data_IF_551202585064
#
_entry.id   IF_551202585064
#
_cell.length_a   1.000
_cell.length_b   1.000
_cell.length_c   1.000
_cell.angle_alpha   90.00
_cell.angle_beta   90.00
_cell.angle_gamma   90.00
#
_symmetry.space_group_name_H-M   'P 1'
#
loop_
_entity.id
_entity.type
_entity.pdbx_description
1 polymer ?
#
# COMPACT_ATOMS: atom_id res chain seq x y z
N UNK A 1 34.54 2.81 -5.55
CA UNK A 1 32.97 3.49 -5.87
C UNK A 1 32.27 3.19 -6.76
N UNK A 2 31.49 2.14 -6.48
CA UNK A 2 30.83 1.37 -7.17
C UNK A 2 29.26 1.92 -7.47
N UNK A 3 28.87 2.63 -8.00
CA UNK A 3 27.59 3.19 -8.25
C UNK A 3 26.38 2.40 -8.83
N UNK A 4 26.00 1.54 -8.07
CA UNK A 4 25.06 0.66 -8.89
C UNK A 4 23.62 1.63 -8.50
N UNK A 5 23.03 1.32 -10.22
CA UNK A 5 21.78 1.78 -10.19
C UNK A 5 21.14 1.52 -9.03
N UNK A 6 21.06 2.66 -8.67
CA UNK A 6 19.54 2.65 -7.51
C UNK A 6 18.10 2.54 -8.25
N UNK A 7 18.03 1.62 -8.21
CA UNK A 7 16.41 1.06 -8.79
C UNK A 7 15.32 1.82 -7.86
N UNK A 8 14.51 3.12 -8.19
CA UNK A 8 13.66 3.49 -7.47
C UNK A 8 12.33 3.90 -8.18
N UNK A 9 11.68 3.32 -7.24
CA UNK A 9 9.88 3.41 -7.21
C UNK A 9 9.81 5.23 -7.73
N UNK A 10 8.80 5.71 -8.06
CA UNK A 10 7.46 6.92 -7.72
C UNK A 10 6.56 6.33 -8.03
N UNK A 11 5.38 6.94 -6.45
CA UNK A 11 4.26 7.25 -7.23
C UNK A 11 3.34 8.83 -7.27
N UNK A 12 3.16 8.95 -8.01
CA UNK A 12 2.25 10.41 -8.51
C UNK A 12 1.01 10.48 -8.94
N UNK A 13 0.25 11.64 -8.11
CA UNK A 13 -0.76 11.93 -8.70
C UNK A 13 -1.15 13.37 -9.35
N UNK A 14 -1.80 13.31 -10.91
CA UNK A 14 -2.29 14.33 -11.36
C UNK A 14 -3.18 14.88 -11.65
N UNK A 15 -3.52 15.84 -11.68
CA UNK A 15 -5.26 16.04 -12.01
C UNK A 15 -5.14 17.46 -12.57
N UNK A 16 -5.88 17.02 -13.68
CA UNK A 16 -6.43 18.52 -14.44
C UNK A 16 -7.89 17.81 -14.58
N UNK A 17 -9.17 17.92 -15.43
CA UNK A 17 -10.32 17.96 -15.69
C UNK A 17 -10.19 16.63 -15.22
N UNK A 18 -9.33 15.64 -15.46
CA UNK A 18 -9.41 14.44 -14.99
C UNK A 18 -8.45 13.65 -14.12
N UNK A 19 -8.74 12.56 -12.59
CA UNK A 19 -7.83 12.69 -11.70
C UNK A 19 -6.46 11.38 -12.29
N UNK A 20 -5.05 11.28 -12.44
CA UNK A 20 -4.48 10.49 -12.48
C UNK A 20 -3.77 10.42 -11.37
N UNK A 21 -3.45 8.47 -11.51
CA UNK A 21 -2.27 8.19 -10.56
C UNK A 21 -1.73 7.05 -11.19
N UNK A 22 -0.42 7.47 -10.96
CA UNK A 22 0.34 6.29 -11.53
C UNK A 22 1.39 6.26 -11.14
N UNK A 23 2.63 4.91 -10.94
CA UNK A 23 3.55 4.45 -10.18
C UNK A 23 4.79 3.94 -11.41
N UNK A 24 5.74 3.98 -11.16
CA UNK A 24 6.77 2.96 -11.71
C UNK A 24 7.37 2.43 -10.86
N UNK A 25 7.25 0.73 -11.05
CA UNK A 25 7.64 -0.15 -11.20
C UNK A 25 9.43 -0.90 -11.08
N UNK A 26 10.23 -0.33 -10.50
CA UNK A 26 11.41 -0.40 -10.83
C UNK A 26 12.14 -2.00 -9.81
N UNK A 27 12.18 -2.95 -10.40
CA UNK A 27 12.59 -3.96 -10.04
C UNK A 27 13.86 -4.36 -11.17
N UNK A 28 15.18 -5.26 -10.52
CA UNK A 28 16.08 -5.98 -11.39
C UNK A 28 15.69 -7.10 -11.97
N UNK A 29 14.43 -7.80 -11.87
CA UNK A 29 13.56 -8.72 -12.32
C UNK A 29 12.31 -8.89 -11.73
N UNK A 30 11.77 -9.37 -13.05
CA UNK A 30 10.51 -9.99 -12.60
C UNK A 30 10.03 -11.09 -11.56
N UNK A 31 9.15 -11.12 -11.20
CA UNK A 31 8.48 -11.90 -10.18
C UNK A 31 7.37 -12.80 -10.33
N UNK A 32 7.19 -12.37 -11.90
CA UNK A 32 5.93 -12.73 -12.26
C UNK A 32 5.01 -11.97 -12.31
N UNK A 33 4.92 -10.64 -12.10
CA UNK A 33 3.86 -9.38 -11.79
C UNK A 33 2.98 -9.30 -13.26
N UNK A 34 1.55 -9.03 -12.75
CA UNK A 34 0.58 -9.24 -14.01
C UNK A 34 -0.47 -8.20 -13.55
N UNK A 35 -1.20 -7.73 -14.06
CA UNK A 35 -2.09 -6.97 -14.30
C UNK A 35 -3.42 -7.81 -13.52
N UNK A 36 -3.98 -7.58 -12.27
CA UNK A 36 -4.70 -8.52 -11.50
C UNK A 36 -6.02 -7.44 -11.28
N UNK A 37 -7.46 -8.11 -11.61
CA UNK A 37 -8.60 -7.62 -11.05
C UNK A 37 -9.27 -9.06 -10.51
N UNK A 38 -9.63 -8.36 -9.23
CA UNK A 38 -10.33 -8.66 -8.06
C UNK A 38 -12.02 -8.38 -8.29
N UNK A 39 -12.96 -8.91 -8.25
CA UNK A 39 -13.98 -9.06 -8.54
C UNK A 39 -14.67 -8.74 -7.25
N UNK A 40 -16.24 -7.86 -7.17
CA UNK A 40 -16.67 -7.39 -5.57
C UNK A 40 -17.38 -8.60 -4.67
N UNK A 41 -17.25 -9.80 -5.26
CA UNK A 41 -17.33 -11.01 -4.23
C UNK A 41 -16.01 -12.46 -4.38
N UNK A 42 -15.42 -11.95 -4.57
CA UNK A 42 -13.75 -12.74 -4.21
C UNK A 42 -13.19 -12.56 -2.50
N UNK A 43 -13.40 -13.86 -2.37
CA UNK A 43 -13.17 -13.87 -1.18
C UNK A 43 -11.94 -13.91 -0.70
N UNK A 44 -11.68 -12.50 0.24
CA UNK A 44 -10.36 -12.20 1.33
C UNK A 44 -10.41 -12.91 1.91
N UNK A 45 -9.33 -13.73 2.45
CA UNK A 45 -9.55 -14.63 3.79
C UNK A 45 -7.96 -13.57 4.31
N UNK A 46 -8.06 -12.47 5.25
CA UNK A 46 -7.14 -12.01 5.98
C UNK A 46 -6.67 -12.70 7.43
N UNK A 47 -5.20 -12.73 6.95
CA UNK A 47 -4.57 -13.57 8.35
C UNK A 47 -4.98 -13.21 9.72
N UNK A 48 -5.41 -11.99 9.68
CA UNK A 48 -5.87 -11.81 11.23
C UNK A 48 -7.55 -11.21 11.57
N UNK A 49 -8.05 -11.15 10.40
CA UNK A 49 -9.13 -10.34 10.00
C UNK A 49 -10.58 -11.74 9.49
N UNK A 50 -10.24 -12.87 9.49
CA UNK A 50 -11.39 -13.65 8.69
C UNK A 50 -11.34 -12.95 6.96
N UNK A 51 -12.70 -13.79 6.83
CA UNK A 51 -12.84 -13.73 5.48
C UNK A 51 -13.94 -12.51 5.49
N UNK A 52 -13.51 -11.83 4.08
CA UNK A 52 -14.17 -10.87 3.58
C UNK A 52 -15.02 -11.21 2.32
N UNK A 53 -16.21 -11.56 1.90
CA UNK A 53 -16.77 -12.00 1.19
C UNK A 53 -17.53 -10.72 -0.08
N UNK A 54 -17.43 -9.38 0.68
CA UNK A 54 -18.69 -8.32 -0.21
C UNK A 54 -17.53 -6.81 -0.17
N UNK A 55 -17.04 -6.67 -1.02
CA UNK A 55 -16.03 -5.40 -1.21
C UNK A 55 -15.82 -5.21 -2.29
N UNK A 56 -15.10 -3.37 -2.43
CA UNK A 56 -15.33 -2.83 -3.88
C UNK A 56 -14.60 -3.74 -4.40
N UNK A 57 -14.39 -3.56 -6.01
CA UNK A 57 -13.72 -4.50 -7.03
C UNK A 57 -12.49 -3.38 -7.40
N UNK A 58 -11.39 -4.18 -7.50
CA UNK A 58 -10.08 -3.46 -7.29
C UNK A 58 -9.59 -4.23 -8.65
N UNK A 59 -8.62 -3.01 -9.17
CA UNK A 59 -7.28 -3.61 -10.05
C UNK A 59 -6.15 -3.40 -10.07
N UNK A 60 -5.22 -3.65 -10.44
CA UNK A 60 -3.80 -2.93 -10.10
C UNK A 60 -2.77 -4.15 -10.70
N UNK A 61 -1.34 -3.68 -10.37
CA UNK A 61 -0.21 -4.40 -10.55
C UNK A 61 -0.13 -5.54 -9.24
N UNK A 62 0.10 -7.13 -9.56
CA UNK A 62 0.36 -8.33 -8.19
C UNK A 62 1.11 -9.54 -8.91
N UNK A 63 1.72 -9.65 -7.61
CA UNK A 63 2.34 -11.15 -7.72
C UNK A 63 1.42 -12.05 -7.11
N UNK A 64 0.57 -12.77 -7.97
CA UNK A 64 -0.47 -13.79 -7.65
C UNK A 64 -0.03 -14.97 -7.03
N UNK A 65 0.45 -15.16 -5.52
CA UNK A 65 0.90 -16.16 -4.76
C UNK A 65 -0.67 -17.40 -4.36
N UNK A 66 -0.54 -18.41 -5.30
CA UNK A 66 -2.09 -19.23 -5.13
C UNK A 66 -2.69 -18.70 -5.58
N UNK A 67 -4.08 -18.18 -5.03
CA UNK A 67 -4.83 -17.41 -5.45
C UNK A 67 -4.80 -16.27 -5.14
N UNK A 68 -3.87 -15.64 -3.88
CA UNK A 68 -4.18 -14.54 -3.83
C UNK A 68 -3.14 -13.52 -4.12
N UNK A 69 -3.69 -12.39 -4.49
CA UNK A 69 -2.96 -11.09 -5.01
C UNK A 69 -2.51 -10.20 -3.99
N UNK A 70 -1.07 -10.58 -4.26
CA UNK A 70 -0.16 -9.60 -3.78
C UNK A 70 0.05 -8.08 -4.53
N UNK A 71 -0.87 -7.44 -4.10
CA UNK A 71 -0.49 -5.84 -4.77
C UNK A 71 0.61 -5.19 -4.24
N UNK A 72 1.39 -4.62 -5.50
CA UNK A 72 2.46 -3.74 -5.70
C UNK A 72 1.20 -1.95 -5.31
N UNK A 73 0.54 -1.82 -6.21
CA UNK A 73 -0.33 -1.13 -5.82
C UNK A 73 -1.76 -1.30 -7.08
N UNK A 74 -2.87 -1.12 -6.10
CA UNK A 74 -3.91 -0.88 -7.03
C UNK A 74 -5.22 0.62 -6.89
N UNK A 75 -6.20 0.22 -7.81
CA UNK A 75 -7.28 1.18 -7.44
C UNK A 75 -8.82 0.86 -7.14
N UNK A 76 -9.44 0.89 -6.71
CA UNK A 76 -10.86 0.28 -6.14
C UNK A 76 -11.62 1.05 -7.22
N UNK A 77 -13.14 0.51 -8.09
CA UNK A 77 -13.88 0.63 -8.29
C UNK A 77 -14.75 2.07 -8.14
N UNK A 78 -14.08 2.94 -7.20
CA UNK A 78 -14.70 4.11 -6.31
C UNK A 78 -13.59 5.13 -6.39
N UNK A 79 -12.35 5.14 -7.23
CA UNK A 79 -11.36 6.13 -7.19
C UNK A 79 -10.35 6.61 -6.32
N UNK A 80 -10.31 5.16 -5.24
CA UNK A 80 -9.78 5.13 -4.47
C UNK A 80 -8.38 4.62 -4.77
N UNK A 81 -6.86 5.17 -4.78
CA UNK A 81 -5.63 4.11 -5.13
C UNK A 81 -4.56 4.76 -4.32
N UNK A 82 -4.01 3.42 -3.88
CA UNK A 82 -2.60 2.95 -3.32
C UNK A 82 -1.78 2.29 -3.70
N UNK A 83 -0.18 2.73 -3.83
CA UNK A 83 0.59 1.91 -3.93
C UNK A 83 1.41 1.60 -2.69
N UNK A 84 3.03 0.84 -2.83
CA UNK A 84 4.03 0.60 -1.80
C UNK A 84 4.95 0.76 -2.68
N UNK A 85 5.89 1.23 -1.94
CA UNK A 85 7.03 2.19 -2.12
C UNK A 85 8.06 1.38 -1.23
N UNK A 86 9.72 0.91 -2.07
CA UNK A 86 10.71 0.64 -0.77
C UNK A 86 10.67 1.68 0.31
N UNK A 87 10.88 1.32 1.38
CA UNK A 87 11.09 1.98 2.58
C UNK A 87 12.07 1.18 3.60
N UNK A 88 13.12 0.27 3.00
CA UNK A 88 14.48 -0.42 3.59
C UNK A 88 14.83 0.69 4.72
N UNK A 89 15.27 -0.07 6.12
CA UNK A 89 15.87 -0.01 6.99
C UNK A 89 15.08 1.60 8.05
N UNK A 90 13.80 1.82 7.36
CA UNK A 90 12.73 2.67 8.19
C UNK A 90 11.16 1.94 8.56
N UNK A 91 11.07 1.23 7.93
CA UNK A 91 9.86 0.32 7.87
C UNK A 91 10.24 -0.55 9.55
N UNK A 92 8.78 -0.47 10.23
CA UNK A 92 9.01 -0.94 11.19
C UNK A 92 7.14 -1.59 11.95
N UNK A 93 6.91 -2.87 11.58
CA UNK A 93 5.42 -3.32 11.85
C UNK A 93 5.62 -3.99 13.19
N UNK A 94 4.43 -3.94 13.82
CA UNK A 94 4.14 -4.12 15.06
C UNK A 94 3.79 -5.39 15.20
N UNK A 95 3.52 -6.31 16.51
CA UNK A 95 3.01 -6.72 16.74
C UNK A 95 1.82 -7.29 17.39
N UNK A 96 0.69 -8.38 16.88
CA UNK A 96 -0.48 -8.20 16.92
C UNK A 96 -0.98 -7.31 18.38
N UNK A 97 -2.04 -6.90 18.31
CA UNK A 97 -2.86 -6.02 19.34
C UNK A 97 -3.82 -6.52 19.75
N UNK A 98 -4.15 -7.03 20.94
CA UNK A 98 -5.17 -7.10 21.06
C UNK A 98 -7.01 -6.05 21.28
N UNK A 99 -7.72 -6.33 20.20
CA UNK A 99 -8.63 -5.00 20.52
C UNK A 99 -8.68 -4.15 19.03
N UNK A 100 -7.37 -4.23 18.41
CA UNK A 100 -7.01 -3.38 16.92
C UNK A 100 -7.66 -4.42 15.54
N UNK A 101 -7.90 -3.42 14.53
CA UNK A 101 -7.49 -4.48 13.61
C UNK A 101 -6.89 -4.53 12.79
N UNK A 102 -5.99 -5.69 13.27
CA UNK A 102 -4.51 -6.84 12.92
C UNK A 102 -4.42 -6.74 11.41
N UNK A 103 -3.75 -6.42 10.68
CA UNK A 103 -3.52 -6.09 9.28
C UNK A 103 -2.10 -6.39 8.84
N UNK A 104 -1.76 -7.91 8.06
CA UNK A 104 -0.67 -7.83 7.74
C UNK A 104 -0.04 -7.15 6.25
N UNK A 105 0.95 -6.92 6.45
CA UNK A 105 1.63 -5.74 5.75
C UNK A 105 1.15 -6.34 4.28
N UNK A 106 1.41 -7.20 3.52
CA UNK A 106 0.70 -7.79 2.50
C UNK A 106 -0.42 -7.66 2.34
N UNK A 107 -1.48 -7.62 2.91
CA UNK A 107 -2.75 -7.52 3.19
C UNK A 107 -3.27 -6.05 2.88
N UNK A 108 -2.21 -4.80 3.12
CA UNK A 108 -2.57 -3.68 3.41
C UNK A 108 -3.12 -2.89 2.41
N UNK A 109 -3.18 -3.31 1.19
CA UNK A 109 -3.45 -2.83 -0.15
C UNK A 109 -5.20 -2.86 -0.47
N UNK A 110 -5.29 -4.19 -0.26
CA UNK A 110 -6.90 -4.96 -0.54
C UNK A 110 -7.51 -4.62 0.76
N UNK A 111 -6.83 -4.77 1.73
CA UNK A 111 -7.78 -3.94 3.10
C UNK A 111 -8.09 -2.74 2.90
N UNK A 112 -7.82 -1.78 2.70
CA UNK A 112 -8.02 -0.07 2.33
C UNK A 112 -9.45 -0.25 1.69
N UNK A 113 -8.51 -0.83 0.38
CA UNK A 113 -9.40 -0.77 -1.19
C UNK A 113 -10.91 -1.35 -0.88
N UNK A 114 -10.74 -2.75 -0.18
CA UNK A 114 -12.46 -3.07 0.10
C UNK A 114 -12.85 -2.59 0.57
N UNK A 115 -12.76 -1.76 1.02
CA UNK A 115 -13.91 -0.87 2.20
C UNK A 115 -13.60 0.85 2.21
N UNK A 116 -13.02 1.27 1.93
CA UNK A 116 -12.78 2.52 1.98
C UNK A 116 -13.14 3.45 -0.12
N UNK A 117 -14.07 4.29 -0.07
CA UNK A 117 -14.38 5.24 -1.12
C UNK A 117 -13.17 6.00 -1.49
N UNK A 118 -12.88 7.34 -0.25
CA UNK A 118 -12.34 8.30 -0.11
C UNK A 118 -10.80 8.02 0.74
N UNK A 119 -9.95 9.09 0.69
CA UNK A 119 -8.68 8.85 1.48
C UNK A 119 -9.71 9.77 2.93
N UNK A 120 -10.50 10.08 3.23
CA UNK A 120 -11.12 10.60 4.38
C UNK A 120 -11.42 9.25 4.98
N UNK A 121 -12.32 8.16 4.69
CA UNK A 121 -12.74 7.00 5.00
C UNK A 121 -11.61 6.15 5.02
N UNK A 122 -9.86 6.24 4.48
CA UNK A 122 -8.86 5.55 4.56
C UNK A 122 -8.29 5.92 6.03
N UNK A 123 -8.32 6.69 6.08
CA UNK A 123 -7.87 7.89 7.84
C UNK A 123 -8.73 7.12 8.66
N UNK A 124 -9.76 6.87 8.29
CA UNK A 124 -10.63 6.60 9.94
C UNK A 124 -10.72 4.78 10.00
N UNK A 125 -10.32 4.43 8.86
CA UNK A 125 -9.48 2.84 9.00
C UNK A 125 -8.25 2.70 9.48
N UNK A 126 -7.35 3.80 9.02
CA UNK A 126 -6.37 3.57 9.89
C UNK A 126 -5.93 3.57 11.30
N UNK A 127 -6.96 4.81 11.83
CA UNK A 127 -6.81 4.86 13.33
C UNK A 127 -7.14 3.67 14.19
N UNK A 128 -8.05 2.85 13.08
CA UNK A 128 -8.59 1.37 13.81
C UNK A 128 -7.58 0.24 13.92
N UNK A 129 -6.68 0.43 12.52
CA UNK A 129 -5.82 -0.57 12.52
C UNK A 129 -4.46 -0.73 12.98
N UNK A 130 -3.79 -1.93 13.04
CA UNK A 130 -2.44 -2.03 13.45
C UNK A 130 -1.70 -3.29 12.44
N UNK A 131 -0.62 -2.23 11.65
CA UNK A 131 -0.30 -2.63 10.60
C UNK A 131 0.88 -4.06 11.44
N UNK A 132 0.87 -5.49 10.58
CA UNK A 132 1.74 -6.37 11.72
C UNK A 132 2.76 -6.90 10.38
N UNK A 133 3.59 -7.73 11.04
CA UNK A 133 4.65 -8.06 10.35
C UNK A 133 4.98 -9.29 9.80
N UNK A 134 3.50 -9.97 10.06
CA UNK A 134 3.29 -11.26 9.82
C UNK A 134 3.39 -11.71 8.38
N UNK A 135 4.27 -12.50 8.06
CA UNK A 135 4.72 -12.59 6.67
C UNK A 135 3.59 -13.54 5.66
N UNK A 136 3.88 -13.77 4.61
CA UNK A 136 2.71 -14.30 3.89
C UNK A 136 3.21 -15.83 3.68
N UNK A 137 4.82 -16.05 3.24
CA UNK A 137 4.91 -17.36 3.72
C UNK A 137 6.88 -17.39 4.00
N UNK A 138 6.55 -18.31 4.44
CA UNK A 138 8.51 -18.20 4.57
C UNK A 138 9.28 -17.65 3.73
N UNK A 139 8.76 -18.17 2.36
CA UNK A 139 9.66 -17.68 1.39
C UNK A 139 9.36 -16.23 0.90
N UNK A 140 7.72 -15.49 1.32
CA UNK A 140 7.44 -14.41 0.92
C UNK A 140 7.00 -13.87 2.75
N UNK A 141 8.68 -13.19 2.37
CA UNK A 141 8.38 -12.48 4.02
C UNK A 141 8.12 -10.78 3.87
N UNK A 142 7.40 -10.15 5.19
CA UNK A 142 6.79 -9.06 5.06
C UNK A 142 8.32 -8.00 4.56
N UNK A 143 7.66 -7.19 3.44
CA UNK A 143 8.37 -6.39 2.87
C UNK A 143 8.66 -4.89 3.43
N UNK A 144 9.29 -4.17 3.42
CA UNK A 144 9.60 -2.85 4.40
C UNK A 144 9.21 -1.70 3.08
N UNK A 145 8.06 -1.50 3.43
CA UNK A 145 7.59 -0.59 2.54
C UNK A 145 6.63 0.70 3.12
N UNK A 146 6.54 1.51 2.47
CA UNK A 146 5.46 3.03 2.60
C UNK A 146 4.64 2.99 1.69
N UNK A 147 3.77 3.78 1.97
CA UNK A 147 1.85 4.16 0.88
C UNK A 147 1.72 5.29 0.39
N UNK A 148 1.70 5.44 -0.40
CA UNK A 148 0.58 6.74 -0.77
C UNK A 148 -0.80 5.94 -1.14
N UNK A 149 -1.84 6.66 -0.90
CA UNK A 149 -3.15 6.62 -0.88
C UNK A 149 -3.33 7.86 -1.02
N UNK A 150 -4.62 7.68 -2.43
CA UNK A 150 -4.87 8.89 -2.93
C UNK A 150 -6.52 8.53 -3.57
N UNK A 151 -7.30 9.93 -3.81
CA UNK A 151 -8.49 10.08 -4.45
C UNK A 151 -8.12 11.67 -4.79
N UNK A 152 -9.56 12.07 -6.37
CA UNK A 152 -9.36 12.68 -6.64
C UNK A 152 -9.15 14.48 -5.88
N UNK A 153 -9.52 14.04 -4.36
CA UNK A 153 -9.43 15.63 -3.64
C UNK A 153 -8.14 15.14 -3.20
N UNK A 154 -7.44 14.91 -2.29
CA UNK A 154 -6.33 14.87 -1.35
C UNK A 154 -5.80 13.07 -1.74
N UNK A 155 -3.88 13.44 -0.85
CA UNK A 155 -3.29 12.47 -0.69
C UNK A 155 -3.19 12.23 0.30
N UNK A 156 -2.37 11.05 1.23
CA UNK A 156 -1.52 10.66 1.92
C UNK A 156 -0.34 9.88 1.91
N UNK A 157 0.38 10.19 2.41
CA UNK A 157 1.28 8.91 3.38
C UNK A 157 1.18 8.12 4.40
N UNK A 158 1.07 7.38 4.41
CA UNK A 158 1.45 6.06 5.42
C UNK A 158 2.97 5.06 5.43
N UNK A 159 2.89 5.73 6.89
CA UNK A 159 4.82 5.15 7.47
C UNK A 159 4.74 4.43 8.33
N UNK A 160 5.22 3.36 8.86
CA UNK A 160 5.16 2.25 9.70
C UNK A 160 6.64 2.21 10.10
N UNK A 161 7.08 2.96 11.66
CA UNK A 161 8.42 2.99 12.11
C UNK A 161 8.41 3.07 13.60
N UNK A 162 9.09 2.69 13.95
CA UNK A 162 9.84 1.95 15.22
C UNK A 162 8.96 3.14 16.76
N UNK A 163 8.59 4.23 15.81
CA UNK A 163 7.47 4.69 16.87
C UNK A 163 6.14 4.50 16.60
N UNK A 164 6.00 4.01 15.69
CA UNK A 164 4.52 3.92 15.55
C UNK A 164 3.74 4.44 13.44
N UNK A 165 2.48 4.39 13.54
CA UNK A 165 2.06 4.55 12.44
C UNK A 165 2.14 6.01 12.35
N UNK A 166 2.42 6.44 11.01
CA UNK A 166 2.68 8.32 11.05
C UNK A 166 1.82 8.03 9.61
N UNK A 167 0.68 8.96 9.75
CA UNK A 167 -0.02 9.71 8.78
C UNK A 167 -0.34 10.97 8.57
N UNK A 168 0.64 10.87 6.72
CA UNK A 168 0.80 12.76 7.15
C UNK A 168 0.19 12.95 5.65
N UNK A 169 -0.62 14.28 5.63
CA UNK A 169 -1.08 15.11 4.26
C UNK A 169 0.29 14.95 3.34
N UNK A 170 -0.44 14.30 2.09
CA UNK A 170 0.88 14.66 0.66
C UNK A 170 0.14 15.60 0.05
N UNK A 171 0.40 17.18 -0.02
CA UNK A 171 -0.20 18.18 -1.12
C UNK A 171 0.39 18.36 -2.18
N UNK A 172 1.85 17.22 -2.19
CA UNK A 172 2.23 17.58 -3.67
C UNK A 172 2.15 15.87 -4.41
N UNK A 173 1.35 15.33 -3.82
CA UNK A 173 0.70 14.01 -4.68
C UNK A 173 1.95 12.98 -5.00
N UNK A 174 3.04 12.98 -4.50
CA UNK A 174 4.09 12.28 -4.94
C UNK A 174 4.40 11.01 -3.40
N UNK A 175 5.26 10.40 -3.76
CA UNK A 175 6.34 10.05 -2.63
C UNK A 175 7.36 8.67 -4.24
N UNK A 176 8.51 8.91 -3.49
CA UNK A 176 9.08 8.30 -3.88
C UNK A 176 9.98 7.08 -2.63
N UNK A 177 11.36 6.07 -2.95
CA UNK A 177 11.66 5.34 -2.07
C UNK A 177 12.26 5.70 -0.43
N UNK A 178 13.07 5.87 0.03
CA UNK A 178 14.26 6.72 1.06
C UNK A 178 14.34 7.74 0.78
N UNK A 179 14.18 8.73 1.35
CA UNK A 179 13.94 9.10 2.82
C UNK A 179 12.47 8.79 3.38
N UNK A 180 12.21 9.27 4.18
CA UNK A 180 11.17 8.99 4.90
C UNK A 180 10.79 10.33 4.53
N UNK A 181 8.85 10.22 4.89
CA UNK A 181 8.43 11.76 3.81
C UNK A 181 8.31 13.14 4.29
N UNK A 182 8.45 12.98 5.49
CA UNK A 182 9.28 14.62 6.03
C UNK A 182 10.48 14.89 5.57
N UNK A 183 11.43 13.87 5.33
CA UNK A 183 12.30 14.62 4.96
C UNK A 183 12.33 14.93 2.90
N UNK A 184 11.92 14.09 2.56
CA UNK A 184 11.03 14.32 1.47
C UNK A 184 10.56 15.54 1.06
N UNK A 185 9.77 16.08 1.67
CA UNK A 185 9.05 17.72 1.99
C UNK A 185 9.84 18.44 2.28
N UNK A 186 11.14 18.39 2.42
CA UNK A 186 12.45 19.83 2.82
C UNK A 186 13.49 19.52 1.31
N UNK A 187 13.43 18.40 0.41
CA UNK A 187 14.20 18.28 -0.78
C UNK A 187 13.75 19.48 -1.82
#
# INVERSE_FOLDING_TARGET
>A
VEGGAKFMCTAATYKTQDFYFGRTLDYEFSYGDEITVTPRKYPFHFRHMGEVVSHYAMIGMAHVAGDYPLYYDAVNEKGLAMAGLNFVGNAVYQEVEEGRENVAQFEFIPWILSKCATVKEARESLNKMNLVGTPFSEQLPSAQLHWIIADENEAITVECMKDGMHIYDNPVGVLTNNPPFEQQMFQ
#
